data_IF_303621585297
#
_entry.id   IF_303621585297
#
_cell.length_a   1.000
_cell.length_b   1.000
_cell.length_c   1.000
_cell.angle_alpha   90.00
_cell.angle_beta   90.00
_cell.angle_gamma   90.00
#
_symmetry.space_group_name_H-M   'P 1'
#
loop_
_entity.id
_entity.type
_entity.pdbx_description
1 polymer ?
#
# COMPACT_ATOMS: atom_id res chain seq x y z
N UNK A 1 10.12 -10.92 6.51
CA UNK A 1 9.07 -10.44 6.78
C UNK A 1 8.19 -10.96 7.86
N UNK A 2 7.72 -11.54 8.89
CA UNK A 2 7.06 -12.45 9.28
C UNK A 2 5.62 -11.50 9.10
N UNK A 3 4.31 -12.13 8.95
CA UNK A 3 2.73 -11.58 8.77
C UNK A 3 1.89 -12.47 9.51
N UNK A 4 1.92 -11.65 10.70
CA UNK A 4 0.55 -12.56 12.18
C UNK A 4 -0.71 -12.72 11.16
N UNK A 5 -1.13 -11.76 10.64
CA UNK A 5 -2.71 -11.58 10.35
C UNK A 5 -2.56 -11.21 8.60
N UNK A 6 -3.03 -11.41 7.78
CA UNK A 6 -3.59 -10.90 6.26
C UNK A 6 -5.13 -11.20 6.27
N UNK A 7 -5.46 -10.03 5.33
CA UNK A 7 -7.38 -10.47 4.95
C UNK A 7 -7.07 -9.32 4.08
N UNK A 8 -7.85 -9.78 3.03
CA UNK A 8 -8.04 -8.92 2.14
C UNK A 8 -9.45 -9.09 1.26
N UNK A 9 -10.37 -8.11 0.88
CA UNK A 9 -11.42 -8.25 -0.06
C UNK A 9 -11.65 -7.61 -1.08
N UNK A 10 -12.32 -7.72 -2.12
CA UNK A 10 -12.89 -6.70 -3.05
C UNK A 10 -14.06 -6.80 -3.69
N UNK A 11 -14.33 -5.79 -4.08
CA UNK A 11 -15.65 -5.34 -5.00
C UNK A 11 -15.25 -5.06 -6.34
N UNK A 12 -16.31 -5.46 -7.41
CA UNK A 12 -15.90 -5.11 -8.83
C UNK A 12 -17.04 -4.77 -9.43
N UNK A 13 -17.27 -3.40 -10.29
CA UNK A 13 -18.05 -3.16 -10.84
C UNK A 13 -17.58 -2.61 -11.92
N UNK A 14 -17.74 -3.12 -12.95
CA UNK A 14 -17.52 -3.28 -14.63
C UNK A 14 -15.64 -2.88 -14.20
N UNK A 15 -14.93 -2.18 -14.92
CA UNK A 15 -13.71 -2.12 -14.73
C UNK A 15 -13.16 -1.06 -13.74
N UNK A 16 -14.19 -0.75 -12.68
CA UNK A 16 -13.83 -0.38 -11.03
C UNK A 16 -13.85 -1.20 -10.30
N UNK A 17 -12.63 -1.80 -9.01
CA UNK A 17 -12.16 -2.62 -8.23
C UNK A 17 -12.10 -1.48 -7.17
N UNK A 18 -12.81 -2.27 -5.95
CA UNK A 18 -12.77 -1.50 -4.67
C UNK A 18 -11.77 -2.88 -3.89
N UNK A 19 -10.65 -2.67 -3.37
CA UNK A 19 -10.13 -3.73 -2.24
C UNK A 19 -9.58 -3.11 -0.99
N UNK A 20 -9.95 -3.84 0.12
CA UNK A 20 -9.52 -3.79 1.37
C UNK A 20 -8.75 -4.49 1.44
N UNK A 21 -7.11 -4.00 2.33
CA UNK A 21 -6.25 -5.31 2.71
C UNK A 21 -6.09 -4.77 4.20
N UNK A 22 -5.90 -5.76 5.16
CA UNK A 22 -5.45 -5.54 6.69
C UNK A 22 -3.90 -6.82 6.54
N UNK A 23 -3.14 -5.73 7.15
CA UNK A 23 -1.73 -6.83 7.38
C UNK A 23 -1.25 -6.52 8.88
N UNK A 24 -1.07 -7.34 9.69
CA UNK A 24 -0.75 -7.98 10.99
C UNK A 24 1.07 -8.29 11.23
N UNK A 25 2.22 -7.83 11.22
CA UNK A 25 3.14 -7.91 11.29
C UNK A 25 3.37 -8.67 12.94
N UNK A 26 4.01 -10.05 12.44
CA UNK A 26 4.75 -10.38 14.30
C UNK A 26 6.06 -10.33 13.95
N UNK A 27 7.06 -9.81 13.22
CA UNK A 27 8.36 -9.66 13.08
C UNK A 27 8.37 -8.84 11.65
N UNK A 28 8.97 -7.46 11.70
CA UNK A 28 9.77 -6.75 10.47
C UNK A 28 10.25 -7.53 9.54
N UNK A 29 11.65 -8.50 10.14
CA UNK A 29 12.46 -9.57 9.97
C UNK A 29 13.70 -8.65 9.28
N UNK A 30 14.46 -9.15 8.33
CA UNK A 30 15.38 -8.40 7.75
C UNK A 30 15.58 -8.03 6.42
N UNK A 31 14.59 -8.13 5.64
CA UNK A 31 13.89 -7.14 3.94
C UNK A 31 14.40 -6.33 4.25
N UNK A 32 14.63 -5.78 3.37
CA UNK A 32 15.27 -3.91 3.03
C UNK A 32 14.53 -3.16 1.96
N UNK A 33 14.10 -2.04 1.21
CA UNK A 33 14.31 -1.85 0.78
C UNK A 33 12.56 -1.27 0.43
N UNK A 34 12.23 -0.85 -0.55
CA UNK A 34 10.76 -0.05 -0.29
C UNK A 34 9.68 -1.34 -0.30
N UNK A 35 8.72 -0.59 0.56
CA UNK A 35 7.89 -1.57 1.04
C UNK A 35 6.22 -1.95 -0.31
N UNK A 36 5.97 -2.89 -0.33
CA UNK A 36 4.73 -3.54 -1.97
C UNK A 36 3.85 -4.29 -1.04
N UNK A 37 2.47 -3.84 -1.03
CA UNK A 37 1.68 -5.26 -1.00
C UNK A 37 1.14 -5.65 -2.47
N UNK A 38 1.42 -6.87 -2.86
CA UNK A 38 1.21 -7.90 -3.52
C UNK A 38 0.02 -8.36 -3.80
N UNK A 39 -0.64 -8.81 -4.38
CA UNK A 39 -1.87 -9.18 -4.32
C UNK A 39 -3.24 -8.77 -5.17
N UNK A 40 -3.00 -7.75 -5.30
CA UNK A 40 -4.23 -7.23 -5.74
C UNK A 40 -5.10 -8.33 -6.60
N UNK A 41 -6.52 -8.66 -6.66
CA UNK A 41 -7.48 -9.46 -7.26
C UNK A 41 -7.48 -9.22 -8.93
N UNK A 42 -6.94 -7.92 -9.59
CA UNK A 42 -6.71 -7.45 -10.81
C UNK A 42 -5.71 -6.95 -11.16
N UNK A 43 -4.94 -6.69 -12.13
CA UNK A 43 -3.59 -6.07 -12.57
C UNK A 43 -4.35 -4.22 -12.94
N UNK A 44 -3.80 -3.26 -12.51
CA UNK A 44 -4.18 -2.19 -13.04
C UNK A 44 -4.24 -1.62 -14.58
N UNK A 45 -5.08 -1.06 -14.43
CA UNK A 45 -5.04 -0.52 -16.33
C UNK A 45 -3.94 0.07 -16.47
N UNK A 46 -3.11 -0.46 -17.52
CA UNK A 46 -1.97 0.19 -18.45
C UNK A 46 -2.26 1.28 -19.25
N UNK A 47 -2.42 2.48 -18.78
CA UNK A 47 -3.08 3.62 -20.25
C UNK A 47 -1.69 4.57 -20.11
N UNK A 48 -1.40 5.02 -21.04
CA UNK A 48 -0.22 5.76 -21.08
C UNK A 48 -0.71 7.58 -20.60
N UNK A 49 -0.33 7.75 -19.79
CA UNK A 49 -0.53 8.69 -18.53
C UNK A 49 -0.62 8.22 -17.07
N UNK A 50 -1.38 9.51 -16.78
CA UNK A 50 -1.13 9.36 -14.99
C UNK A 50 -2.70 8.30 -14.43
N UNK A 51 -2.18 6.84 -14.37
CA UNK A 51 -3.61 6.14 -14.08
C UNK A 51 -3.40 5.82 -12.50
N UNK A 52 -2.67 6.54 -11.80
CA UNK A 52 -2.33 6.61 -10.29
C UNK A 52 -4.02 6.36 -9.94
N UNK A 53 -4.17 5.56 -8.85
CA UNK A 53 -5.34 5.30 -8.04
C UNK A 53 -4.13 5.49 -6.45
N UNK A 54 -5.53 6.31 -5.60
CA UNK A 54 -4.73 6.76 -4.04
C UNK A 54 -5.69 5.98 -3.61
N UNK A 55 -5.60 5.63 -2.59
CA UNK A 55 -6.51 5.08 -1.50
C UNK A 55 -5.84 5.39 0.15
N UNK A 56 -6.94 5.18 1.24
CA UNK A 56 -6.62 5.44 2.47
C UNK A 56 -5.58 4.29 3.04
N UNK A 57 -4.79 4.54 4.21
CA UNK A 57 -3.83 3.93 5.04
C UNK A 57 -4.76 3.99 6.47
N UNK A 58 -5.12 3.09 7.28
CA UNK A 58 -4.96 3.09 8.78
C UNK A 58 -3.86 2.55 9.10
N UNK A 59 -2.91 3.14 10.13
CA UNK A 59 -2.19 2.42 10.46
C UNK A 59 -1.51 2.27 12.03
N UNK A 60 -0.78 1.44 12.57
CA UNK A 60 -0.71 1.44 14.33
C UNK A 60 0.60 1.11 14.04
N UNK A 61 1.80 1.87 14.73
CA UNK A 61 3.04 0.86 14.93
C UNK A 61 4.58 0.93 13.79
N UNK A 62 3.89 2.14 13.11
CA UNK A 62 5.40 2.77 12.36
C UNK A 62 6.07 3.25 13.01
N UNK A 63 7.67 3.71 12.84
CA UNK A 63 8.38 4.34 12.84
C UNK A 63 9.23 5.18 12.11
N UNK A 64 8.08 6.18 11.78
CA UNK A 64 7.89 6.98 10.31
C UNK A 64 9.56 7.88 10.40
N UNK A 65 10.03 7.90 9.19
CA UNK A 65 11.56 8.97 9.32
C UNK A 65 11.23 9.58 9.10
N UNK A 66 12.30 10.77 8.49
CA UNK A 66 12.48 12.23 8.76
C UNK A 66 11.38 12.85 8.70
N UNK A 67 10.87 13.61 8.34
CA UNK A 67 9.72 14.43 7.52
C UNK A 67 8.29 13.84 7.32
N UNK A 68 8.33 12.59 7.08
CA UNK A 68 6.84 11.80 6.64
C UNK A 68 5.96 12.16 8.35
N UNK A 69 4.57 12.35 7.97
CA UNK A 69 3.99 12.57 9.08
C UNK A 69 2.40 12.27 9.01
N UNK A 70 2.56 11.32 7.51
CA UNK A 70 1.14 10.65 7.10
C UNK A 70 1.62 9.62 6.34
N UNK A 71 0.71 8.22 6.12
CA UNK A 71 0.97 7.36 5.09
C UNK A 71 0.07 7.08 4.18
N UNK A 72 -0.33 7.07 3.10
CA UNK A 72 -1.41 6.91 2.17
C UNK A 72 -1.17 5.76 0.69
N UNK A 73 -1.81 5.06 0.82
CA UNK A 73 -1.81 4.32 -0.64
C UNK A 73 -2.34 4.55 -2.24
N UNK A 74 -1.06 4.05 -2.72
CA UNK A 74 -1.29 3.97 -4.42
C UNK A 74 -1.08 3.07 -4.93
N UNK A 75 -1.24 2.73 -6.21
CA UNK A 75 -0.97 2.14 -7.28
C UNK A 75 -0.64 2.78 -8.44
N UNK A 76 0.50 2.58 -9.33
CA UNK A 76 1.11 2.95 -10.19
C UNK A 76 0.57 3.08 -11.42
N UNK A 77 -0.29 2.31 -11.71
CA UNK A 77 -1.29 2.16 -13.08
C UNK A 77 -0.50 1.76 -14.13
N UNK A 78 0.40 0.93 -13.92
CA UNK A 78 1.23 0.24 -15.44
C UNK A 78 0.55 -1.27 -15.36
N UNK A 79 -0.55 -1.81 -14.82
CA UNK A 79 -0.37 -2.98 -15.42
C UNK A 79 -0.02 -3.86 -13.89
N UNK A 80 -0.06 -3.30 -13.02
CA UNK A 80 0.71 -4.10 -12.21
C UNK A 80 -0.59 -4.38 -10.93
N UNK A 81 -0.22 -5.55 -9.90
CA UNK A 81 -0.77 -6.07 -9.07
C UNK A 81 -0.07 -5.66 -7.51
N UNK A 82 0.39 -4.50 -7.46
CA UNK A 82 0.88 -4.24 -6.45
C UNK A 82 -0.31 -2.87 -5.64
N UNK A 83 0.16 -2.43 -4.04
CA UNK A 83 -0.16 -1.40 -3.61
C UNK A 83 0.92 -1.10 -2.95
N UNK A 84 1.46 0.21 -3.00
CA UNK A 84 2.59 0.92 -2.62
C UNK A 84 2.11 1.66 -0.96
N UNK A 85 2.27 1.64 0.10
CA UNK A 85 2.44 3.05 1.12
C UNK A 85 3.23 3.40 0.60
N UNK A 86 3.16 5.12 0.59
CA UNK A 86 3.76 6.59 0.37
C UNK A 86 3.51 7.36 1.62
N UNK A 87 4.76 7.58 2.29
CA UNK A 87 5.00 8.65 3.11
C UNK A 87 4.28 10.28 2.74
N UNK A 88 3.97 11.08 3.07
CA UNK A 88 3.45 12.16 2.91
C UNK A 88 4.21 13.41 3.95
N UNK A 89 4.65 14.14 2.82
CA UNK A 89 5.48 15.29 3.67
C UNK A 89 4.68 16.57 3.49
N UNK A 90 5.44 17.62 4.10
CA UNK A 90 4.44 18.97 3.86
C UNK A 90 4.90 19.37 2.22
N UNK A 91 5.81 18.84 1.27
CA UNK A 91 5.95 19.28 0.32
C UNK A 91 5.80 18.26 -0.84
N UNK A 92 5.79 16.52 -0.60
CA UNK A 92 5.95 15.65 -1.37
C UNK A 92 5.77 14.26 -0.91
N UNK A 93 6.23 13.42 -1.79
CA UNK A 93 5.94 12.13 -1.31
C UNK A 93 7.12 11.10 -0.91
N UNK A 94 7.25 10.52 -0.01
CA UNK A 94 8.39 9.92 -0.08
C UNK A 94 7.97 7.78 0.51
N UNK A 95 8.80 7.05 -0.19
CA UNK A 95 8.94 5.42 -0.37
C UNK A 95 8.99 5.15 1.19
N UNK A 96 8.09 4.51 1.74
CA UNK A 96 7.98 3.83 3.24
C UNK A 96 9.20 2.66 2.82
N UNK A 97 9.53 2.67 3.88
CA UNK A 97 10.86 1.85 3.35
C UNK A 97 11.16 0.63 5.24
N UNK A 98 11.55 -0.26 4.87
CA UNK A 98 11.53 -1.44 6.05
C UNK A 98 11.86 -0.86 7.36
N UNK A 99 12.74 0.41 7.09
CA UNK A 99 13.15 1.05 8.39
C UNK A 99 12.03 1.80 9.39
N UNK A 100 10.95 1.88 8.18
CA UNK A 100 9.42 2.72 8.98
C UNK A 100 8.60 1.95 9.47
N UNK A 101 8.94 0.06 9.74
CA UNK A 101 8.40 -0.67 10.25
C UNK A 101 8.88 -0.95 11.09
N UNK A 102 8.03 -1.52 12.20
CA UNK A 102 8.22 -2.29 13.46
C UNK A 102 7.84 -3.66 13.69
N UNK A 103 8.17 -4.49 14.80
CA UNK A 103 7.91 -5.78 14.77
C UNK A 103 6.25 -5.93 15.16
N UNK A 104 5.52 -4.85 15.44
CA UNK A 104 4.34 -4.95 15.26
C UNK A 104 3.38 -4.74 14.75
N UNK A 105 3.82 -3.65 13.40
CA UNK A 105 2.74 -2.57 12.05
C UNK A 105 1.79 -3.71 12.12
N UNK A 106 1.01 -2.70 12.63
CA UNK A 106 -0.65 -3.07 11.59
C UNK A 106 -1.54 -2.30 11.04
N UNK A 107 -1.74 -2.13 9.83
CA UNK A 107 -2.23 -1.64 8.48
C UNK A 107 -3.67 -2.11 7.98
N UNK A 108 -4.39 -1.14 7.86
CA UNK A 108 -5.73 -1.25 6.87
C UNK A 108 -5.93 -0.24 6.03
N UNK A 109 -6.00 -0.94 4.47
CA UNK A 109 -5.93 -0.44 3.60
C UNK A 109 -7.36 0.04 2.82
N UNK A 110 -7.68 0.90 1.70
CA UNK A 110 -8.57 0.96 1.00
C UNK A 110 -8.23 1.57 -0.07
N UNK A 111 -8.34 1.09 -1.74
CA UNK A 111 -7.95 1.89 -2.78
C UNK A 111 -9.29 1.50 -3.71
N UNK A 112 -9.24 2.15 -4.79
CA UNK A 112 -10.18 2.00 -5.62
C UNK A 112 -9.52 2.29 -6.59
N UNK A 113 -9.17 1.41 -7.97
CA UNK A 113 -8.72 1.39 -8.91
C UNK A 113 -9.10 1.23 -10.50
N UNK A 114 -8.75 1.09 -11.61
CA UNK A 114 -9.50 0.69 -12.59
C UNK A 114 -8.70 -0.37 -13.09
N UNK A 115 -9.21 -1.02 -13.55
CA UNK A 115 -9.17 -2.51 -14.36
C UNK A 115 -9.11 -3.18 -15.95
N UNK A 116 -8.44 -2.89 -16.83
CA UNK A 116 -8.88 -3.05 -18.47
C UNK A 116 -9.35 -4.29 -18.74
#
# INVERSE_FOLDING_TARGET
MCIRDRYGRYTKVGNLVTAIGRITLSSKGSSTGIARFFGLPYVTESITGTQMSIGSLWYSGFNLQGSIVQVVTRTDGNGNSFVEPKGVTANNEDAINDVDFINTTDMVFTISYRTS
#
